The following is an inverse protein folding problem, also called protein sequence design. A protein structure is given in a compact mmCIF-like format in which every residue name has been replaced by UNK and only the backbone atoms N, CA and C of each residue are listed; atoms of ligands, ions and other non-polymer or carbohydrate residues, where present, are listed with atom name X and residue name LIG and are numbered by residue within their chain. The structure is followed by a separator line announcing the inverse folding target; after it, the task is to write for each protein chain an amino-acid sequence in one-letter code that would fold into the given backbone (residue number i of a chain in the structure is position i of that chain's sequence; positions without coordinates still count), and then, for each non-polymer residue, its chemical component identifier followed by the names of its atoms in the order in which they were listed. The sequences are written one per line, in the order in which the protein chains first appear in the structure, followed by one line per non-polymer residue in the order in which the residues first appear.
data_IF_126537377054
#
_entry.id   IF_126537377054
#
_cell.length_a   1.000
_cell.length_b   1.000
_cell.length_c   1.000
_cell.angle_alpha   90.00
_cell.angle_beta   90.00
_cell.angle_gamma   90.00
#
_symmetry.space_group_name_H-M   'P 1'
#
loop_
_entity.id
_entity.type
_entity.pdbx_description
1 polymer ?
#
# COMPACT_ATOMS: atom_id res chain seq x y z
N UNK A 1 -11.24 -11.92 15.55
CA UNK A 1 -12.18 -13.47 16.28
C UNK A 1 -13.25 -12.70 17.04
N UNK A 2 -13.59 -11.64 17.55
CA UNK A 2 -14.87 -11.37 18.18
C UNK A 2 -15.88 -11.10 17.37
N UNK A 3 -16.32 -11.45 16.26
CA UNK A 3 -17.18 -10.95 15.45
C UNK A 3 -18.13 -12.26 14.79
N UNK A 4 -17.82 -12.83 14.34
CA UNK A 4 -18.37 -14.41 14.23
C UNK A 4 -19.25 -14.52 15.73
N UNK A 5 -18.82 -14.44 16.62
CA UNK A 5 -19.08 -14.96 17.81
C UNK A 5 -20.62 -14.30 17.90
N UNK A 6 -20.80 -13.12 17.73
CA UNK A 6 -21.65 -11.79 17.72
C UNK A 6 -22.85 -12.06 16.92
N UNK A 7 -22.30 -11.88 15.58
CA UNK A 7 -23.27 -12.29 14.69
C UNK A 7 -24.10 -13.66 15.12
N UNK A 8 -23.26 -15.30 15.27
CA UNK A 8 -23.83 -16.24 15.80
C UNK A 8 -24.81 -16.30 16.87
N UNK A 9 -24.25 -14.99 18.12
CA UNK A 9 -25.28 -14.97 19.36
C UNK A 9 -26.75 -14.43 18.99
N UNK A 10 -26.40 -12.97 17.63
CA UNK A 10 -27.76 -12.44 17.54
C UNK A 10 -28.87 -13.65 16.62
N UNK A 11 -27.96 -14.19 15.84
CA UNK A 11 -28.96 -15.47 14.96
C UNK A 11 -29.67 -16.63 15.96
N UNK A 12 -28.83 -17.04 17.28
CA UNK A 12 -28.94 -17.77 17.86
C UNK A 12 -30.61 -17.21 18.93
N UNK A 13 -29.94 -16.01 19.35
CA UNK A 13 -31.35 -15.18 19.70
C UNK A 13 -32.32 -15.27 18.88
N UNK A 14 -32.53 -14.84 18.06
CA UNK A 14 -33.27 -14.99 17.12
C UNK A 14 -34.60 -15.99 16.85
N UNK A 15 -33.44 -17.38 16.79
CA UNK A 15 -33.76 -18.28 16.34
C UNK A 15 -34.82 -18.79 18.23
N UNK A 16 -33.96 -18.28 19.36
CA UNK A 16 -34.93 -18.80 20.19
C UNK A 16 -36.07 -17.82 20.33
N UNK A 17 -36.40 -16.72 20.02
CA UNK A 17 -37.54 -15.76 20.15
C UNK A 17 -38.58 -16.50 19.13
N UNK A 18 -38.40 -16.70 18.39
CA UNK A 18 -39.20 -17.54 17.29
C UNK A 18 -39.76 -18.99 17.91
N UNK A 19 -38.82 -20.05 18.43
CA UNK A 19 -39.09 -20.81 19.02
C UNK A 19 -39.94 -20.65 20.27
N UNK A 20 -40.05 -19.79 21.01
CA UNK A 20 -41.08 -19.53 21.89
C UNK A 20 -42.04 -18.65 21.70
N UNK A 21 -41.84 -17.92 20.68
CA UNK A 21 -43.39 -17.82 20.30
C UNK A 21 -44.18 -19.02 19.55
N UNK A 22 -43.67 -19.66 18.66
CA UNK A 22 -43.96 -20.93 18.19
C UNK A 22 -45.18 -21.81 19.01
N UNK A 23 -43.56 -22.04 20.51
CA UNK A 23 -44.17 -22.49 21.40
C UNK A 23 -45.13 -22.04 22.05
N UNK A 24 -45.62 -20.87 22.35
CA UNK A 24 -47.00 -20.43 22.84
C UNK A 24 -47.80 -20.52 21.94
N UNK A 25 -47.84 -20.16 20.84
CA UNK A 25 -49.13 -20.23 19.61
C UNK A 25 -49.52 -21.84 19.71
N UNK A 26 -48.92 -22.72 19.46
CA UNK A 26 -49.38 -24.41 19.39
C UNK A 26 -49.28 -25.26 19.85
N UNK A 27 -48.64 -24.56 21.65
CA UNK A 27 -48.25 -26.19 23.15
C UNK A 27 -49.70 -25.22 24.31
N UNK A 28 -50.16 -23.93 24.00
CA UNK A 28 -50.82 -23.49 24.49
C UNK A 28 -51.92 -22.96 24.36
N UNK A 29 -52.94 -22.99 24.95
CA UNK A 29 -54.54 -22.36 24.38
C UNK A 29 -54.29 -21.11 24.50
N UNK A 30 -54.14 -20.68 23.03
CA UNK A 30 -54.27 -19.17 23.01
C UNK A 30 -55.52 -18.58 22.80
N UNK A 31 -54.74 -17.59 23.83
CA UNK A 31 -55.70 -16.35 24.82
C UNK A 31 -55.43 -15.39 24.05
N UNK A 32 -56.44 -14.56 23.90
CA UNK A 32 -56.42 -13.24 22.71
C UNK A 32 -54.86 -12.53 23.43
N UNK A 33 -54.72 -11.97 25.03
CA UNK A 33 -53.52 -11.74 25.46
C UNK A 33 -52.03 -12.48 24.82
N UNK A 34 -51.75 -13.66 24.73
CA UNK A 34 -50.86 -14.36 24.07
C UNK A 34 -50.39 -13.53 22.61
N UNK A 35 -51.49 -13.42 21.90
CA UNK A 35 -51.04 -13.37 20.17
C UNK A 35 -50.64 -11.92 20.29
N UNK A 36 -50.97 -10.54 21.31
CA UNK A 36 -50.61 -9.64 21.48
C UNK A 36 -48.78 -9.61 22.09
N UNK A 37 -49.14 -10.54 23.12
CA UNK A 37 -47.35 -10.83 23.76
C UNK A 37 -46.32 -11.29 22.36
N UNK A 38 -46.77 -12.29 22.06
CA UNK A 38 -46.11 -12.90 20.54
C UNK A 38 -45.96 -12.07 19.77
N UNK A 39 -46.65 -10.79 18.57
CA UNK A 39 -46.33 -10.25 18.26
C UNK A 39 -45.23 -9.09 18.86
N UNK A 40 -46.08 -8.34 19.97
CA UNK A 40 -44.91 -7.75 20.88
C UNK A 40 -43.51 -7.94 21.23
N UNK A 41 -42.96 -8.88 21.45
CA UNK A 41 -41.90 -9.90 21.65
C UNK A 41 -40.96 -10.02 19.57
N UNK A 42 -41.85 -10.11 18.66
CA UNK A 42 -41.29 -10.13 16.96
C UNK A 42 -40.90 -8.37 16.92
N UNK A 43 -41.67 -7.87 17.21
CA UNK A 43 -41.64 -6.51 17.17
C UNK A 43 -40.13 -5.81 17.74
N UNK A 44 -40.19 -6.47 19.26
CA UNK A 44 -38.87 -5.84 19.87
C UNK A 44 -37.36 -6.66 19.23
N UNK A 45 -37.54 -7.66 19.21
CA UNK A 45 -36.84 -8.31 18.52
C UNK A 45 -36.20 -8.24 16.87
N UNK A 46 -37.17 -7.69 16.48
CA UNK A 46 -36.49 -7.19 14.88
C UNK A 46 -35.85 -5.92 15.38
N UNK A 47 -36.47 -5.20 16.38
CA UNK A 47 -36.03 -3.42 16.21
C UNK A 47 -34.60 -3.84 16.71
N UNK A 48 -34.18 -4.63 18.30
CA UNK A 48 -33.08 -4.96 18.54
C UNK A 48 -31.97 -5.63 16.92
N UNK A 49 -32.47 -6.37 16.19
CA UNK A 49 -32.13 -7.21 14.87
C UNK A 49 -31.32 -6.02 14.04
N UNK A 50 -32.14 -4.96 13.46
CA UNK A 50 -32.12 -3.89 12.88
C UNK A 50 -31.33 -2.62 13.73
N UNK A 51 -31.00 -2.20 14.59
CA UNK A 51 -30.20 -1.41 15.44
C UNK A 51 -28.95 -2.08 15.32
N UNK A 52 -28.73 -3.56 15.62
CA UNK A 52 -27.05 -4.57 15.35
C UNK A 52 -26.74 -4.44 14.27
N UNK A 53 -27.67 -4.76 13.46
CA UNK A 53 -26.73 -4.61 11.98
C UNK A 53 -26.67 -3.36 11.45
N UNK A 54 -27.06 -1.97 11.81
CA UNK A 54 -27.29 -0.84 11.83
C UNK A 54 -25.54 -0.29 12.35
N UNK A 55 -25.58 -0.41 13.29
CA UNK A 55 -24.42 -0.22 14.25
C UNK A 55 -22.71 -1.29 13.57
N UNK A 56 -23.56 -2.28 13.10
CA UNK A 56 -22.32 -3.41 13.07
C UNK A 56 -22.20 -2.71 11.21
N UNK A 57 -22.61 -2.45 10.50
CA UNK A 57 -23.29 -1.49 9.07
C UNK A 57 -21.84 -0.20 9.37
N UNK A 58 -22.70 0.00 10.00
CA UNK A 58 -21.36 1.52 10.39
C UNK A 58 -19.79 1.18 10.58
N UNK A 59 -19.77 0.28 11.52
CA UNK A 59 -18.48 -0.31 11.85
C UNK A 59 -17.63 -0.57 11.09
N UNK A 60 -18.27 -1.34 10.39
CA UNK A 60 -17.77 -1.94 8.70
C UNK A 60 -17.35 -0.85 7.53
N UNK A 61 -18.42 -0.13 7.81
CA UNK A 61 -18.10 1.62 6.54
C UNK A 61 -17.14 2.42 7.44
N UNK A 62 -16.60 2.41 8.76
CA UNK A 62 -15.77 3.22 8.70
C UNK A 62 -14.30 2.62 9.13
N UNK A 63 -14.29 1.09 9.36
CA UNK A 63 -13.23 0.26 8.58
C UNK A 63 -12.29 0.30 6.98
N UNK A 64 -13.29 0.24 6.69
CA UNK A 64 -13.74 -0.06 5.22
C UNK A 64 -12.80 1.71 4.64
N UNK A 65 -13.47 2.70 5.01
CA UNK A 65 -12.75 4.33 4.84
C UNK A 65 -11.55 4.19 5.21
N UNK A 66 -11.60 3.77 6.62
CA UNK A 66 -9.66 3.92 6.57
C UNK A 66 -9.41 2.95 5.89
N UNK A 67 -9.34 1.86 5.13
CA UNK A 67 -8.61 0.88 4.54
C UNK A 67 -8.32 1.87 3.71
N UNK A 68 -9.35 2.48 2.92
CA UNK A 68 -9.03 3.34 1.36
C UNK A 68 -8.47 4.48 1.35
N UNK A 69 -8.31 4.96 2.46
CA UNK A 69 -7.56 6.14 3.16
C UNK A 69 -6.01 5.69 3.05
N UNK A 70 -5.92 4.56 3.76
CA UNK A 70 -4.37 4.39 3.82
C UNK A 70 -4.13 3.70 2.55
N UNK A 71 -4.82 2.83 1.73
CA UNK A 71 -4.40 2.61 0.58
C UNK A 71 -4.00 3.52 -0.60
N UNK A 72 -4.87 5.02 0.03
CA UNK A 72 -4.68 6.29 -1.06
C UNK A 72 -3.17 6.57 -0.90
N UNK A 73 -2.65 6.82 0.84
CA UNK A 73 -1.29 7.61 1.27
C UNK A 73 -0.26 6.21 0.61
N UNK A 74 -0.42 5.30 0.25
CA UNK A 74 0.16 4.40 -0.11
C UNK A 74 0.71 4.36 -1.11
N UNK A 75 -0.68 4.75 -2.40
CA UNK A 75 -0.24 4.78 -3.69
C UNK A 75 0.57 6.16 -3.49
N UNK A 76 0.41 6.90 -2.91
CA UNK A 76 0.94 8.51 -2.80
C UNK A 76 2.32 8.63 -2.35
N UNK A 77 2.76 7.46 -1.74
CA UNK A 77 3.96 7.08 -1.38
C UNK A 77 4.94 6.02 -3.00
N UNK A 78 3.81 5.28 -3.05
CA UNK A 78 4.69 5.02 -4.22
C UNK A 78 5.25 5.85 -5.17
N UNK A 79 4.33 7.12 -5.80
CA UNK A 79 4.35 7.52 -6.59
C UNK A 79 5.42 8.47 -6.51
N UNK A 80 5.79 9.01 -5.18
CA UNK A 80 6.89 10.17 -5.06
C UNK A 80 8.07 9.04 -4.85
N UNK A 81 8.22 7.70 -4.26
CA UNK A 81 9.56 7.21 -4.54
C UNK A 81 9.85 6.69 -6.28
N UNK A 82 8.52 6.50 -6.75
CA UNK A 82 8.93 6.36 -8.53
C UNK A 82 9.17 7.37 -8.91
N UNK A 83 8.76 8.97 -8.13
CA UNK A 83 9.72 9.81 -9.00
C UNK A 83 11.13 9.91 -8.59
N UNK A 84 11.19 10.00 -7.51
CA UNK A 84 13.05 9.70 -6.39
C UNK A 84 13.93 9.01 -7.28
N UNK A 85 13.21 7.79 -8.19
CA UNK A 85 13.93 6.51 -8.53
C UNK A 85 14.45 7.22 -10.35
N UNK A 86 13.45 7.85 -10.68
CA UNK A 86 13.40 8.45 -11.86
C UNK A 86 14.68 9.14 -12.07
N UNK A 87 14.78 10.07 -11.04
CA UNK A 87 15.72 11.39 -10.88
C UNK A 87 17.11 11.03 -10.92
N UNK A 88 16.92 10.07 -9.49
CA UNK A 88 18.85 9.43 -9.43
C UNK A 88 18.53 8.30 -10.92
N UNK A 89 18.20 7.60 -11.39
CA UNK A 89 18.57 7.45 -13.07
C UNK A 89 18.99 8.25 -13.97
N UNK A 90 18.58 9.01 -13.96
CA UNK A 90 18.76 10.61 -14.84
C UNK A 90 20.02 11.04 -14.18
N UNK A 91 20.35 11.10 -13.15
CA UNK A 91 21.80 11.43 -12.44
C UNK A 91 22.57 10.25 -12.44
N UNK A 92 22.23 9.34 -12.67
CA UNK A 92 23.20 8.30 -12.98
C UNK A 92 23.73 8.05 -14.54
N UNK A 93 22.92 8.92 -15.10
CA UNK A 93 22.85 8.79 -16.77
C UNK A 93 24.38 10.08 -17.13
N UNK A 94 23.66 11.10 -16.39
CA UNK A 94 24.62 12.12 -16.29
C UNK A 94 25.91 11.71 -15.61
N UNK A 95 26.40 11.25 -14.81
CA UNK A 95 27.12 10.84 -14.11
C UNK A 95 28.36 10.19 -15.37
N UNK A 96 27.30 9.28 -15.99
CA UNK A 96 28.05 8.23 -16.76
C UNK A 96 28.58 8.90 -18.08
N UNK A 97 28.11 10.06 -18.60
CA UNK A 97 28.37 10.60 -19.58
C UNK A 97 29.53 11.69 -19.45
N UNK A 98 29.30 12.56 -18.37
CA UNK A 98 30.38 12.86 -17.97
C UNK A 98 32.09 11.92 -17.40
N UNK A 99 31.91 10.71 -17.03
CA UNK A 99 32.69 10.02 -17.00
C UNK A 99 33.39 9.82 -18.03
N UNK A 100 32.63 9.16 -19.39
CA UNK A 100 33.09 8.65 -20.93
C UNK A 100 33.68 10.54 -21.34
N UNK A 101 33.47 11.21 -20.77
CA UNK A 101 34.09 12.36 -21.52
C UNK A 101 35.32 12.94 -20.88
N UNK A 102 35.49 12.63 -19.70
CA UNK A 102 36.43 12.54 -18.93
C UNK A 102 37.64 11.91 -19.43
N UNK A 103 37.37 10.14 -19.47
CA UNK A 103 37.78 9.04 -20.24
C UNK A 103 38.65 9.84 -21.45
N UNK A 104 37.94 10.21 -22.26
CA UNK A 104 38.22 10.35 -23.78
C UNK A 104 39.26 11.53 -23.77
N UNK A 105 38.98 12.41 -22.62
CA UNK A 105 40.22 14.08 -22.09
C UNK A 105 41.31 13.10 -21.47
N UNK A 106 41.51 11.93 -20.85
CA UNK A 106 42.34 11.78 -20.42
C UNK A 106 43.68 10.78 -21.63
N UNK A 107 42.49 9.97 -22.80
CA UNK A 107 43.34 9.49 -23.26
C UNK A 107 43.79 10.91 -24.73
N UNK A 108 43.07 11.40 -24.62
CA UNK A 108 43.64 12.76 -25.67
C UNK A 108 45.14 13.37 -24.86
N UNK A 109 45.14 13.65 -23.50
CA UNK A 109 46.11 14.30 -23.00
C UNK A 109 47.10 13.20 -22.86
N UNK A 110 47.18 11.70 -22.51
CA UNK A 110 48.22 10.58 -22.95
C UNK A 110 49.06 10.68 -24.14
N UNK A 111 47.89 10.91 -25.51
CA UNK A 111 48.33 10.63 -26.76
C UNK A 111 49.70 11.58 -26.58
N UNK A 112 49.19 13.49 -26.33
CA UNK A 112 50.33 14.38 -25.99
C UNK A 112 50.84 14.60 -25.79
N UNK A 113 51.18 13.65 -24.24
CA UNK A 113 52.06 13.47 -23.54
C UNK A 113 53.86 12.47 -24.44
N UNK A 114 52.80 11.62 -24.95
CA UNK A 114 53.66 10.70 -26.13
C UNK A 114 54.32 11.24 -27.05
N UNK A 115 53.74 12.14 -27.81
CA UNK A 115 53.99 12.87 -28.83
C UNK A 115 55.36 14.23 -28.39
N UNK A 116 54.71 14.81 -27.23
CA UNK A 116 55.60 15.40 -27.16
C UNK A 116 57.25 14.95 -26.49
N UNK A 117 57.27 13.70 -25.57
CA UNK A 117 57.89 12.54 -25.25
C UNK A 117 58.73 12.34 -26.65
N UNK A 118 58.26 11.62 -27.59
CA UNK A 118 58.83 11.39 -29.18
C UNK A 118 59.50 12.90 -29.50
N UNK A 119 59.22 13.42 -29.77
CA UNK A 119 59.97 14.95 -30.30
C UNK A 119 61.04 15.63 -29.13
N UNK A 120 61.10 15.15 -28.06
CA UNK A 120 62.02 15.88 -26.62
C UNK A 120 62.99 14.72 -26.99
N UNK A 121 62.96 13.49 -27.72
CA UNK A 121 63.59 12.42 -27.87
C UNK A 121 64.37 12.56 -29.37
N UNK A 122 63.83 13.22 -30.35
CA UNK A 122 64.21 14.02 -32.05
C UNK A 122 65.12 14.56 -30.87
N UNK A 123 64.96 15.64 -30.74
CA UNK A 123 65.77 17.00 -30.50
C UNK A 123 67.18 15.76 -29.84
N UNK A 124 67.16 15.37 -28.59
CA UNK A 124 68.32 15.23 -27.92
C UNK A 124 68.90 13.84 -29.34
N UNK A 125 68.60 13.49 -30.03
CA UNK A 125 69.47 12.74 -30.71
C UNK A 125 69.64 13.51 -31.90
N UNK A 126 69.31 14.59 -32.02
CA UNK A 126 69.37 15.57 -33.35
C UNK A 126 70.27 16.55 -32.76
N UNK A 127 70.89 16.68 -31.32
CA UNK A 127 72.31 17.55 -31.02
C UNK A 127 73.32 16.36 -30.82
N UNK A 128 73.90 16.64 -32.21
CA UNK A 128 75.72 15.91 -31.93
C UNK A 128 76.56 16.84 -31.65
N UNK A 129 77.18 16.21 -30.32
CA UNK A 129 78.94 16.87 -30.56
C UNK A 129 78.76 18.12 -30.96
N UNK A 130 78.55 19.05 -30.43
CA UNK A 130 78.31 20.56 -30.55
C UNK A 130 79.43 20.96 -28.68
N UNK A 131 79.94 20.33 -28.32
CA UNK A 131 80.88 20.48 -27.37
C UNK A 131 82.17 20.20 -27.48
N UNK A 132 83.42 20.93 -27.96
CA UNK A 132 84.60 20.87 -28.21
C UNK A 132 85.25 21.20 -26.97
#
# INVERSE_FOLDING_TARGET
MKRSSLETIVLVLGIVIIGIALFMMFMRNTTPQSIFITNLIFSVGFLIYILYSMMTTNSLNREIRKLNNHITSLKDEIAKKEMMINEKDSRIHSLQNDLSQLQGELDGARKQVADLQNQVREIQSAKPDTEA
#
